data_IF_374909310592
#
_entry.id   IF_374909310592
#
_cell.length_a   1.000
_cell.length_b   1.000
_cell.length_c   1.000
_cell.angle_alpha   90.00
_cell.angle_beta   90.00
_cell.angle_gamma   90.00
#
_symmetry.space_group_name_H-M   'P 1'
#
loop_
_entity.id
_entity.type
_entity.pdbx_description
1 polymer ?
#
# COMPACT_ATOMS: atom_id res chain seq x y z
N UNK A 1 -3.78 10.54 3.66
CA UNK A 1 -2.65 10.81 3.21
C UNK A 1 -1.69 10.43 4.57
N UNK A 2 -1.22 11.49 5.52
CA UNK A 2 -0.82 11.65 6.71
C UNK A 2 -0.36 9.74 6.53
N UNK A 3 -1.13 8.87 7.18
CA UNK A 3 -0.93 7.88 6.98
C UNK A 3 0.05 7.06 6.30
N UNK A 4 0.36 7.49 5.01
CA UNK A 4 1.11 6.54 3.70
C UNK A 4 2.48 6.93 3.96
N UNK A 5 2.33 8.74 4.45
CA UNK A 5 3.58 9.31 4.13
C UNK A 5 4.08 9.00 5.45
N UNK A 6 3.61 8.98 6.55
CA UNK A 6 4.14 8.80 7.78
C UNK A 6 5.19 7.08 7.19
N UNK A 7 3.80 6.17 6.89
CA UNK A 7 4.72 4.78 6.62
C UNK A 7 5.71 5.13 5.82
N UNK A 8 5.96 5.88 4.96
CA UNK A 8 7.21 5.98 3.83
C UNK A 8 8.28 5.94 4.55
N UNK A 9 8.23 7.18 5.45
CA UNK A 9 9.23 7.87 6.21
C UNK A 9 10.15 7.26 7.20
N UNK A 10 8.68 6.46 8.27
CA UNK A 10 9.19 6.12 9.61
C UNK A 10 10.30 5.07 9.43
N UNK A 11 10.75 4.34 8.83
CA UNK A 11 11.90 3.03 8.32
C UNK A 11 13.01 3.78 8.14
N UNK A 12 13.64 5.00 7.36
CA UNK A 12 14.39 5.88 7.31
C UNK A 12 14.94 6.71 8.77
N UNK A 13 13.61 7.30 9.43
CA UNK A 13 14.08 8.10 10.48
C UNK A 13 14.02 6.63 11.76
N UNK A 14 13.59 5.57 12.17
CA UNK A 14 14.29 4.57 12.33
C UNK A 14 16.06 4.53 12.15
N UNK A 15 15.73 4.24 11.40
CA UNK A 15 17.78 3.97 10.58
C UNK A 15 18.78 5.40 11.21
N UNK A 16 17.92 6.56 10.44
CA UNK A 16 18.92 7.20 11.46
C UNK A 16 18.95 7.66 12.55
N UNK A 17 17.80 6.97 13.39
CA UNK A 17 17.89 7.13 15.09
C UNK A 17 19.23 6.51 15.43
N UNK A 18 19.02 5.16 14.87
CA UNK A 18 19.57 3.97 15.18
C UNK A 18 21.25 4.59 15.15
N UNK A 19 21.67 4.92 13.51
CA UNK A 19 22.59 5.80 13.81
C UNK A 19 23.38 6.67 14.59
N UNK A 20 22.18 7.80 14.83
CA UNK A 20 23.02 9.11 15.98
C UNK A 20 23.18 7.98 17.26
N UNK A 21 22.16 7.87 17.54
CA UNK A 21 22.05 6.77 19.39
C UNK A 21 23.39 5.90 19.45
N UNK A 22 23.37 5.27 18.46
CA UNK A 22 24.57 4.58 18.90
C UNK A 22 25.87 5.53 18.32
N UNK A 23 26.21 6.25 18.20
CA UNK A 23 27.17 6.76 18.15
C UNK A 23 27.50 8.22 19.45
N UNK A 24 26.73 7.86 20.39
CA UNK A 24 26.26 8.36 21.68
C UNK A 24 25.62 9.45 21.54
N UNK A 25 24.74 10.09 20.19
CA UNK A 25 23.98 11.42 20.80
C UNK A 25 22.66 10.63 21.10
N UNK A 26 22.23 11.90 22.48
CA UNK A 26 21.32 11.97 23.16
C UNK A 26 20.09 11.98 22.62
N UNK A 27 18.55 11.67 22.54
CA UNK A 27 17.47 11.10 22.03
C UNK A 27 17.02 12.60 21.88
N UNK A 28 16.95 13.87 22.44
CA UNK A 28 16.56 15.11 21.56
C UNK A 28 17.82 15.58 20.92
N UNK A 29 18.77 15.62 20.92
CA UNK A 29 19.74 15.99 20.14
C UNK A 29 19.63 15.38 18.67
N UNK A 30 19.37 13.78 18.68
CA UNK A 30 18.78 13.29 17.45
C UNK A 30 17.48 13.72 17.12
N UNK A 31 16.46 13.92 17.73
CA UNK A 31 14.91 14.44 17.41
C UNK A 31 15.17 15.68 16.62
N UNK A 32 16.32 16.23 17.62
CA UNK A 32 16.35 17.96 16.52
C UNK A 32 17.34 17.58 15.15
N UNK A 33 18.16 16.26 14.87
CA UNK A 33 18.21 16.21 13.90
C UNK A 33 17.53 15.88 12.65
N UNK A 34 16.28 15.22 12.88
CA UNK A 34 15.19 14.43 12.24
C UNK A 34 14.63 15.59 12.07
N UNK A 35 14.16 16.06 12.98
CA UNK A 35 13.32 17.51 12.54
C UNK A 35 13.99 18.20 11.27
N UNK A 36 15.27 18.72 11.36
CA UNK A 36 15.87 18.98 10.22
C UNK A 36 16.15 18.55 8.83
N UNK A 37 16.07 17.05 9.29
CA UNK A 37 16.64 15.83 8.34
C UNK A 37 15.56 15.96 6.81
N UNK A 38 14.50 16.38 6.76
CA UNK A 38 13.40 16.25 5.47
C UNK A 38 12.71 15.37 5.33
N UNK A 39 12.27 14.34 6.22
CA UNK A 39 11.55 13.04 6.08
C UNK A 39 10.02 13.41 6.15
N UNK A 40 9.48 14.09 5.78
CA UNK A 40 8.19 14.84 5.38
C UNK A 40 7.54 15.13 6.61
N UNK A 41 6.27 14.70 7.44
CA UNK A 41 5.45 15.41 8.04
C UNK A 41 5.79 14.79 9.66
N UNK A 42 7.34 13.64 9.40
CA UNK A 42 7.58 13.46 10.67
C UNK A 42 8.44 14.65 11.57
N UNK A 43 9.72 14.86 10.04
CA UNK A 43 10.26 16.16 10.24
C UNK A 43 9.66 17.67 11.20
N UNK A 44 8.29 17.58 9.95
CA UNK A 44 7.55 18.65 10.23
C UNK A 44 6.69 18.82 11.70
N UNK A 45 6.69 17.22 12.42
CA UNK A 45 5.86 17.02 13.96
C UNK A 45 7.14 17.22 14.65
N UNK A 46 8.19 16.91 15.07
CA UNK A 46 9.84 17.25 15.68
C UNK A 46 9.69 18.39 15.80
N UNK A 47 10.29 18.88 14.44
CA UNK A 47 10.48 20.55 14.31
C UNK A 47 9.44 21.35 15.46
N UNK A 48 8.44 21.01 14.94
CA UNK A 48 7.36 21.43 15.99
C UNK A 48 7.25 21.46 17.09
N UNK A 49 7.67 20.29 17.36
CA UNK A 49 7.93 19.90 19.11
C UNK A 49 9.20 20.59 19.30
N UNK A 50 10.03 20.60 19.17
CA UNK A 50 11.30 21.10 19.29
C UNK A 50 11.03 22.63 19.72
N UNK A 51 10.70 23.29 18.88
CA UNK A 51 9.94 24.58 18.64
C UNK A 51 9.33 25.27 19.80
N UNK A 52 8.57 24.01 20.58
CA UNK A 52 7.81 24.08 21.47
C UNK A 52 8.55 24.48 22.69
N UNK A 53 9.06 22.89 22.86
CA UNK A 53 10.51 22.51 24.26
C UNK A 53 11.36 23.72 24.17
N UNK A 54 11.55 24.82 23.15
CA UNK A 54 12.56 25.60 23.66
C UNK A 54 11.87 26.59 23.87
N UNK A 55 10.80 27.20 23.26
CA UNK A 55 9.68 28.14 23.96
C UNK A 55 9.22 28.03 25.39
N UNK A 56 9.80 27.24 26.18
CA UNK A 56 9.43 27.05 27.50
C UNK A 56 7.41 26.13 27.39
N UNK A 57 6.96 26.20 26.53
CA UNK A 57 5.78 25.97 26.46
C UNK A 57 5.07 24.49 27.01
N UNK A 58 6.24 23.73 27.42
CA UNK A 58 6.07 22.39 27.07
C UNK A 58 6.28 22.17 28.59
N UNK A 59 5.75 20.71 29.31
CA UNK A 59 6.28 20.26 30.34
C UNK A 59 7.59 18.84 30.15
N UNK A 60 8.16 19.04 28.93
CA UNK A 60 9.42 18.29 28.30
C UNK A 60 9.04 17.09 27.90
N UNK A 61 9.78 16.50 27.25
CA UNK A 61 9.87 15.74 26.05
C UNK A 61 8.75 14.24 25.98
N UNK A 62 8.74 13.97 27.57
CA UNK A 62 7.48 12.75 27.14
C UNK A 62 6.35 13.52 26.97
N UNK A 63 5.92 14.26 27.65
CA UNK A 63 4.78 14.94 27.16
C UNK A 63 4.16 15.02 26.02
N UNK A 64 5.35 15.72 24.95
CA UNK A 64 5.33 15.85 23.23
C UNK A 64 5.18 14.54 23.43
N UNK A 65 5.77 13.75 22.68
CA UNK A 65 6.01 12.22 22.42
C UNK A 65 4.46 12.00 22.49
N UNK A 66 4.23 11.97 23.71
CA UNK A 66 2.55 11.32 23.99
C UNK A 66 1.59 12.04 23.41
N UNK A 67 1.97 13.68 23.21
CA UNK A 67 0.62 14.40 22.20
C UNK A 67 0.85 13.71 20.66
N UNK A 68 2.46 13.76 20.42
CA UNK A 68 2.41 12.98 19.04
C UNK A 68 1.86 11.68 18.76
N UNK A 69 1.67 10.97 19.46
CA UNK A 69 1.23 9.58 19.57
C UNK A 69 0.03 9.52 19.54
N UNK A 70 -1.23 11.06 19.58
CA UNK A 70 -2.02 10.99 19.27
C UNK A 70 -2.62 11.42 18.25
N UNK A 71 -1.55 11.89 17.76
CA UNK A 71 -1.88 12.26 16.65
C UNK A 71 -1.12 11.66 15.14
N UNK A 72 -0.59 10.50 15.66
CA UNK A 72 0.26 8.93 14.41
C UNK A 72 -0.96 9.11 13.93
N UNK A 73 -1.35 8.29 12.35
CA UNK A 73 -1.81 7.25 12.01
C UNK A 73 -1.61 6.22 12.01
N UNK A 74 -0.54 6.12 11.48
CA UNK A 74 0.55 4.77 11.45
C UNK A 74 1.37 4.16 12.36
N UNK A 75 0.46 2.92 12.39
CA UNK A 75 1.42 1.80 14.09
C UNK A 75 2.65 2.32 13.98
N UNK A 76 3.34 2.17 12.85
CA UNK A 76 4.96 1.87 12.70
C UNK A 76 5.60 3.46 13.96
N UNK A 77 4.94 4.44 12.98
CA UNK A 77 4.95 5.71 14.00
C UNK A 77 4.73 5.83 15.76
N UNK A 78 3.26 5.38 15.66
CA UNK A 78 2.88 5.34 17.34
C UNK A 78 4.02 4.68 17.77
N UNK A 79 4.35 3.08 17.40
CA UNK A 79 5.31 2.46 18.24
C UNK A 79 6.57 3.10 18.35
N UNK A 80 7.22 3.73 17.06
CA UNK A 80 8.46 4.45 17.49
C UNK A 80 8.31 5.46 18.52
N UNK A 81 7.15 6.70 18.39
CA UNK A 81 7.18 7.21 19.28
C UNK A 81 6.75 6.76 20.64
N UNK A 82 6.51 5.65 21.19
CA UNK A 82 6.43 5.17 22.38
C UNK A 82 7.44 4.41 22.80
N UNK A 83 8.23 3.87 22.13
CA UNK A 83 9.90 3.50 22.27
C UNK A 83 10.87 4.38 22.48
N UNK A 84 10.11 6.04 22.00
CA UNK A 84 11.00 7.13 22.52
C UNK A 84 10.55 7.93 24.10
N UNK A 85 9.07 7.67 23.93
CA UNK A 85 9.01 8.14 25.31
C UNK A 85 9.25 7.11 27.05
N UNK A 86 9.07 5.86 26.10
CA UNK A 86 9.50 4.70 27.25
C UNK A 86 11.10 5.19 27.57
N UNK A 87 12.05 5.52 26.52
CA UNK A 87 13.54 5.95 26.91
C UNK A 87 13.28 7.07 28.02
N UNK A 88 12.39 8.29 27.80
CA UNK A 88 12.79 9.01 28.12
C UNK A 88 12.28 9.15 29.69
N UNK A 89 11.15 8.24 29.86
CA UNK A 89 10.18 8.32 31.20
C UNK A 89 11.08 7.24 32.02
N UNK A 90 11.53 6.01 31.31
CA UNK A 90 12.02 4.56 32.14
C UNK A 90 13.50 4.76 32.09
N UNK A 91 14.15 5.48 31.70
CA UNK A 91 15.52 5.51 31.34
C UNK A 91 16.05 3.97 30.67
N UNK A 92 15.41 3.34 29.63
CA UNK A 92 15.69 2.43 29.02
C UNK A 92 16.46 2.20 27.64
N UNK A 93 16.91 0.99 27.65
CA UNK A 93 17.90 1.12 26.45
C UNK A 93 16.80 0.73 25.19
N UNK A 94 17.13 1.75 24.02
CA UNK A 94 16.35 2.35 22.94
C UNK A 94 17.07 1.70 21.76
N UNK A 95 18.48 1.51 21.82
CA UNK A 95 18.81 1.05 20.54
C UNK A 95 18.50 -0.16 19.91
N UNK A 96 18.98 -1.44 21.19
CA UNK A 96 18.37 -2.53 20.78
C UNK A 96 16.55 -2.69 20.31
N UNK A 97 15.61 -1.77 20.53
CA UNK A 97 14.16 -1.80 20.77
C UNK A 97 14.16 -1.20 19.24
N UNK A 98 15.17 -0.14 18.86
CA UNK A 98 15.11 0.76 17.51
C UNK A 98 15.21 -0.32 16.38
N UNK A 99 16.24 -1.37 16.38
CA UNK A 99 16.88 -2.33 15.58
C UNK A 99 16.03 -3.00 15.33
N UNK A 100 15.32 -3.99 16.17
CA UNK A 100 13.83 -4.89 16.13
C UNK A 100 12.91 -3.85 15.64
N UNK A 101 13.08 -2.92 15.81
CA UNK A 101 11.54 -2.52 15.21
C UNK A 101 11.94 -2.24 14.10
N UNK A 102 13.20 -1.51 13.12
CA UNK A 102 13.35 -1.42 11.81
C UNK A 102 13.37 -2.33 11.00
N UNK A 103 14.41 -3.76 11.69
CA UNK A 103 14.37 -4.90 10.88
C UNK A 103 13.06 -5.40 10.82
N UNK A 104 11.37 -5.35 11.91
CA UNK A 104 10.60 -5.96 11.81
C UNK A 104 9.78 -5.02 10.39
N UNK A 105 10.06 -3.90 10.63
CA UNK A 105 9.31 -2.85 9.18
C UNK A 105 10.05 -3.39 8.28
N UNK A 106 11.02 -3.49 7.91
CA UNK A 106 11.88 -4.01 6.36
C UNK A 106 11.20 -5.08 6.08
N UNK A 107 11.01 -6.19 7.01
CA UNK A 107 10.40 -7.65 6.46
C UNK A 107 9.17 -7.36 6.39
N UNK A 108 8.12 -6.54 6.63
CA UNK A 108 6.77 -5.96 6.59
C UNK A 108 6.81 -5.43 5.22
N UNK A 109 7.94 -4.65 4.75
CA UNK A 109 7.95 -3.98 3.75
C UNK A 109 8.19 -4.86 2.42
N UNK A 110 9.31 -5.95 2.84
CA UNK A 110 9.84 -6.83 1.72
C UNK A 110 8.33 -7.73 1.54
N UNK A 111 7.88 -8.11 2.44
CA UNK A 111 6.46 -8.63 2.51
C UNK A 111 5.39 -8.95 1.48
N UNK A 112 5.24 -6.86 1.88
CA UNK A 112 4.12 -6.14 0.93
C UNK A 112 4.67 -6.20 -0.27
N UNK A 113 5.66 -5.62 -0.73
CA UNK A 113 6.35 -5.63 -2.26
C UNK A 113 6.75 -7.31 -2.44
N UNK A 114 6.58 -7.98 -2.19
CA UNK A 114 6.78 -9.41 -2.56
C UNK A 114 5.48 -9.91 -3.04
N UNK A 115 3.77 -9.76 -2.11
CA UNK A 115 2.52 -9.73 -2.63
C UNK A 115 2.90 -8.90 -3.18
N UNK A 116 2.73 -7.82 -3.60
CA UNK A 116 2.86 -6.80 -4.66
C UNK A 116 3.25 -8.02 -5.93
N UNK A 117 4.53 -8.20 -6.20
CA UNK A 117 4.93 -8.65 -7.06
C UNK A 117 4.10 -10.32 -7.61
N UNK A 118 3.58 -10.94 -6.76
CA UNK A 118 2.92 -12.05 -6.94
C UNK A 118 1.32 -11.54 -7.34
N UNK A 119 1.03 -10.68 -6.83
CA UNK A 119 -0.26 -10.32 -7.32
C UNK A 119 -0.42 -9.55 -8.85
N UNK A 120 0.47 -9.15 -9.02
CA UNK A 120 0.97 -8.36 -10.65
C UNK A 120 1.82 -9.45 -11.58
N UNK A 121 2.47 -10.53 -10.82
CA UNK A 121 2.46 -11.56 -11.54
C UNK A 121 1.47 -12.09 -12.46
N UNK A 122 0.06 -12.15 -11.37
CA UNK A 122 -1.25 -13.01 -11.92
C UNK A 122 -1.69 -12.20 -13.08
N UNK A 123 -1.32 -10.91 -12.82
CA UNK A 123 -2.71 -10.06 -13.62
C UNK A 123 -2.29 -10.31 -14.94
N UNK A 124 -1.11 -10.38 -15.42
CA UNK A 124 -1.25 -10.17 -17.05
C UNK A 124 -1.41 -11.78 -17.37
N UNK A 125 -0.78 -12.71 -16.74
CA UNK A 125 -1.94 -14.18 -17.02
C UNK A 125 -3.40 -14.10 -17.04
N UNK A 126 -4.12 -13.76 -16.06
CA UNK A 126 -5.26 -13.40 -15.97
C UNK A 126 -5.89 -12.53 -17.19
N UNK A 127 -5.09 -11.42 -17.82
CA UNK A 127 -5.95 -10.98 -18.86
C UNK A 127 -5.58 -11.30 -19.89
N UNK A 128 -4.44 -11.93 -20.20
CA UNK A 128 -4.31 -12.85 -21.73
C UNK A 128 -4.99 -14.04 -21.21
N UNK A 129 -5.66 -14.91 -20.94
CA UNK A 129 -6.58 -15.89 -20.63
C UNK A 129 -7.77 -15.42 -21.02
N UNK A 130 -8.30 -14.72 -20.26
CA UNK A 130 -9.87 -13.94 -20.67
C UNK A 130 -9.69 -13.09 -21.78
N UNK A 131 -8.68 -12.64 -22.50
CA UNK A 131 -9.06 -12.06 -24.05
C UNK A 131 -8.58 -12.82 -24.60
N UNK A 132 -8.26 -14.29 -24.76
CA UNK A 132 -7.88 -15.74 -25.33
C UNK A 132 -9.22 -16.01 -25.14
N UNK A 133 -9.41 -16.80 -24.08
CA UNK A 133 -10.78 -17.69 -24.05
C UNK A 133 -12.14 -16.99 -24.34
N UNK A 134 -12.24 -16.02 -23.68
CA UNK A 134 -13.55 -15.12 -23.87
C UNK A 134 -13.88 -14.71 -25.62
N UNK A 135 -13.17 -14.48 -26.12
CA UNK A 135 -13.69 -14.39 -27.81
C UNK A 135 -13.71 -15.60 -28.29
N UNK A 136 -12.81 -16.55 -27.67
CA UNK A 136 -13.18 -18.14 -28.41
C UNK A 136 -14.46 -18.69 -28.44
N UNK A 137 -15.02 -18.52 -26.90
CA UNK A 137 -16.16 -18.84 -26.31
C UNK A 137 -17.40 -18.28 -27.19
N UNK A 138 -17.17 -16.72 -27.45
CA UNK A 138 -18.13 -16.22 -27.62
C UNK A 138 -18.36 -16.42 -29.30
N UNK A 139 -17.45 -16.23 -29.97
CA UNK A 139 -17.03 -17.16 -31.19
C UNK A 139 -17.81 -18.33 -31.53
N UNK A 140 -17.19 -19.29 -30.73
CA UNK A 140 -18.02 -20.43 -31.19
C UNK A 140 -19.85 -20.48 -30.70
N UNK A 141 -19.87 -19.68 -29.30
CA UNK A 141 -21.62 -19.25 -29.49
C UNK A 141 -22.38 -18.63 -30.66
N UNK A 142 -21.49 -17.68 -31.50
CA UNK A 142 -21.60 -16.86 -32.81
C UNK A 142 -21.93 -18.06 -34.20
N UNK A 143 -20.79 -18.99 -33.90
CA UNK A 143 -21.32 -20.14 -34.88
C UNK A 143 -22.38 -21.14 -35.12
N UNK A 144 -23.05 -20.99 -33.47
CA UNK A 144 -24.28 -22.32 -32.96
C UNK A 144 -25.24 -21.84 -34.93
N UNK A 145 -25.70 -20.82 -34.82
CA UNK A 145 -26.81 -20.49 -36.27
C UNK A 145 -26.05 -21.28 -37.17
N UNK A 146 -25.04 -21.08 -37.94
CA UNK A 146 -24.36 -21.69 -38.72
C UNK A 146 -24.17 -22.64 -38.93
N UNK A 147 -24.00 -23.22 -37.67
CA UNK A 147 -23.73 -25.34 -37.46
C UNK A 147 -25.31 -25.95 -37.28
N UNK A 148 -26.48 -25.32 -37.00
CA UNK A 148 -27.51 -25.70 -36.94
C UNK A 148 -28.41 -25.33 -37.69
N UNK A 149 -28.04 -24.29 -38.59
CA UNK A 149 -28.67 -24.38 -40.04
C UNK A 149 -29.27 -25.81 -40.71
N UNK A 150 -30.16 -26.61 -40.62
CA UNK A 150 -30.72 -27.75 -41.31
C UNK A 150 -31.78 -28.14 -40.54
N UNK A 151 -31.88 -29.23 -40.71
CA UNK A 151 -33.23 -29.97 -40.32
C UNK A 151 -33.45 -30.23 -38.57
N UNK A 152 -32.08 -30.12 -37.99
CA UNK A 152 -31.93 -29.85 -36.59
C UNK A 152 -32.44 -28.33 -36.10
N UNK A 153 -32.18 -27.30 -36.73
CA UNK A 153 -32.49 -26.08 -36.32
C UNK A 153 -33.67 -25.18 -36.40
N UNK A 154 -34.55 -26.62 -37.05
CA UNK A 154 -36.13 -26.51 -36.63
C UNK A 154 -36.89 -27.22 -35.40
N UNK A 155 -35.61 -28.16 -35.07
CA UNK A 155 -36.32 -29.02 -33.71
C UNK A 155 -36.20 -28.07 -32.39
N UNK A 156 -34.68 -26.96 -32.20
CA UNK A 156 -34.34 -26.46 -31.69
C UNK A 156 -35.25 -24.87 -32.00
N UNK A 157 -36.42 -24.88 -30.99
CA UNK A 157 -36.35 -23.02 -31.14
C UNK A 157 -35.28 -22.28 -30.97
N UNK A 158 -34.22 -22.17 -31.84
CA UNK A 158 -33.52 -21.17 -31.35
C UNK A 158 -33.56 -19.80 -31.87
N UNK A 159 -33.55 -18.73 -30.85
CA UNK A 159 -33.77 -17.28 -31.63
C UNK A 159 -32.92 -16.85 -32.17
N UNK A 160 -33.45 -15.60 -33.06
CA UNK A 160 -33.10 -15.12 -34.66
C UNK A 160 -31.44 -14.83 -33.79
N UNK A 161 -31.32 -15.08 -35.29
CA UNK A 161 -29.46 -14.79 -35.67
C UNK A 161 -28.94 -13.45 -35.32
N UNK A 162 -30.11 -12.40 -34.96
CA UNK A 162 -29.61 -11.13 -35.11
C UNK A 162 -29.74 -10.91 -33.32
N UNK A 163 -30.23 -11.45 -32.85
CA UNK A 163 -30.43 -11.60 -30.70
C UNK A 163 -29.08 -12.80 -30.92
N UNK A 164 -28.54 -13.65 -31.40
CA UNK A 164 -27.54 -14.11 -30.77
C UNK A 164 -25.94 -13.03 -31.01
N UNK A 165 -26.30 -12.25 -31.93
CA UNK A 165 -25.00 -12.16 -32.44
C UNK A 165 -24.93 -10.70 -31.57
N UNK A 166 -26.45 -10.30 -31.03
CA UNK A 166 -26.21 -8.89 -30.20
C UNK A 166 -25.46 -9.53 -28.88
N UNK A 167 -25.60 -10.24 -28.18
CA UNK A 167 -25.36 -11.13 -27.35
C UNK A 167 -23.96 -11.24 -27.41
N UNK A 168 -23.26 -12.21 -28.58
CA UNK A 168 -21.79 -11.89 -28.34
C UNK A 168 -21.03 -10.81 -28.55
N UNK A 169 -21.80 -9.78 -29.56
CA UNK A 169 -21.11 -8.14 -29.52
C UNK A 169 -21.09 -7.89 -27.91
N UNK A 170 -22.11 -7.61 -26.99
CA UNK A 170 -22.20 -7.13 -25.27
C UNK A 170 -21.48 -7.70 -24.73
N UNK A 171 -21.41 -9.42 -25.14
CA UNK A 171 -20.44 -10.34 -24.69
C UNK A 171 -19.04 -9.68 -24.65
N UNK A 172 -18.30 -9.62 -25.97
CA UNK A 172 -17.04 -8.75 -26.38
C UNK A 172 -16.88 -7.85 -25.45
N UNK A 173 -17.83 -6.71 -25.34
CA UNK A 173 -17.91 -5.37 -25.16
C UNK A 173 -17.75 -5.63 -23.46
N UNK A 174 -18.35 -6.25 -22.88
CA UNK A 174 -18.18 -6.94 -21.77
C UNK A 174 -17.24 -7.26 -20.80
N UNK A 175 -16.30 -7.92 -21.58
CA UNK A 175 -15.16 -8.75 -21.82
C UNK A 175 -13.86 -7.59 -21.86
N UNK A 176 -14.03 -6.58 -22.58
CA UNK A 176 -13.12 -5.53 -22.72
C UNK A 176 -13.11 -4.66 -21.92
N UNK A 177 -14.41 -4.25 -21.31
CA UNK A 177 -14.38 -3.62 -20.04
C UNK A 177 -14.29 -4.17 -18.65
N UNK A 178 -14.10 -5.51 -18.49
CA UNK A 178 -13.55 -6.51 -17.36
C UNK A 178 -11.89 -6.07 -17.26
N UNK A 179 -11.45 -6.35 -18.66
CA UNK A 179 -10.31 -6.31 -18.77
C UNK A 179 -9.43 -5.03 -18.27
N UNK A 180 -10.31 -4.03 -18.91
CA UNK A 180 -9.99 -2.16 -18.65
C UNK A 180 -10.26 -2.40 -17.12
N UNK A 181 -11.49 -2.85 -16.55
CA UNK A 181 -11.58 -3.09 -14.45
C UNK A 181 -9.96 -3.56 -14.18
N UNK A 182 -9.81 -4.43 -14.34
CA UNK A 182 -8.72 -5.48 -13.75
C UNK A 182 -7.30 -4.56 -13.92
N UNK A 183 -7.00 -4.29 -15.46
CA UNK A 183 -5.68 -3.68 -15.56
C UNK A 183 -5.51 -2.11 -14.51
N UNK A 184 -7.36 -1.52 -14.55
CA UNK A 184 -7.10 -0.20 -13.61
C UNK A 184 -6.85 -0.50 -12.01
N UNK A 185 -7.51 -1.83 -11.74
CA UNK A 185 -7.20 -2.25 -10.01
C UNK A 185 -5.98 -2.77 -9.93
N UNK A 186 -5.13 -3.09 -10.92
CA UNK A 186 -3.87 -3.56 -10.84
C UNK A 186 -2.88 -2.00 -10.70
N UNK A 187 -2.81 -1.05 -11.48
CA UNK A 187 -2.19 0.32 -11.60
C UNK A 187 -2.69 0.97 -10.25
N UNK A 188 -3.88 0.69 -9.73
CA UNK A 188 -4.03 1.37 -8.15
C UNK A 188 -3.46 0.89 -6.40
N UNK A 189 -3.24 -0.85 -6.94
CA UNK A 189 -2.69 -1.47 -5.91
C UNK A 189 -1.07 -0.64 -5.62
N UNK A 190 -0.29 -0.31 -5.75
CA UNK A 190 0.82 0.44 -5.89
C UNK A 190 1.00 0.39 -4.34
N UNK A 191 1.90 -0.34 -3.78
CA UNK A 191 2.14 -0.08 -2.09
C UNK A 191 2.99 1.30 -1.98
N UNK A 192 2.93 2.20 -3.08
CA UNK A 192 3.31 3.28 -2.71
C UNK A 192 5.22 3.35 -2.69
N UNK A 193 5.94 3.54 -3.78
CA UNK A 193 7.04 3.64 -3.75
C UNK A 193 7.25 4.66 -4.83
#
# INVERSE_FOLDING_TARGET
MRKLDEQREVLYVIRTLDVLMSSGVGLEAAIHTIGSGGYGIISDDFSSMMARLRKGNSRGLGPELKSLMNKADSDGYTRLLNTMYTNVTQNTDIIETLRKQGTRMENERTESVKKYIEELGSVPETLLSIAMIGPIILAIAGLIPQLMSGDLGAFMQLPPASTINMVVNVGLLLTLLGMFMIGLKAHTKDPGL
#
